data_IF_136122735487
#
_entry.id   IF_136122735487
#
_cell.length_a   1.000
_cell.length_b   1.000
_cell.length_c   1.000
_cell.angle_alpha   90.00
_cell.angle_beta   90.00
_cell.angle_gamma   90.00
#
_symmetry.space_group_name_H-M   'P 1'
#
loop_
_entity.id
_entity.type
_entity.pdbx_description
1 polymer ?
#
# COMPACT_ATOMS: atom_id res chain seq x y z
N UNK A 1 -6.25 -23.38 15.46
CA UNK A 1 -6.10 -22.32 15.83
C UNK A 1 -6.47 -20.74 14.96
N UNK A 2 -7.43 -20.51 15.14
CA UNK A 2 -8.18 -19.67 14.35
C UNK A 2 -7.47 -18.12 14.88
N UNK A 3 -6.12 -17.75 14.51
CA UNK A 3 -5.73 -16.61 14.90
C UNK A 3 -7.12 -15.84 14.33
N UNK A 4 -7.59 -14.51 14.98
CA UNK A 4 -8.52 -13.70 14.00
C UNK A 4 -7.26 -13.10 13.50
N UNK A 5 -7.81 -12.99 11.92
CA UNK A 5 -6.75 -12.29 11.07
C UNK A 5 -6.82 -10.66 11.34
N UNK A 6 -6.27 -10.58 12.18
CA UNK A 6 -5.86 -8.90 12.81
C UNK A 6 -5.59 -8.24 11.53
N UNK A 7 -6.95 -7.18 10.16
CA UNK A 7 -6.60 -6.79 9.69
C UNK A 7 -5.87 -5.59 10.31
N UNK A 8 -4.44 -5.41 10.47
CA UNK A 8 -3.94 -3.88 10.04
C UNK A 8 -4.12 -2.96 9.15
N UNK A 9 -4.89 -2.15 9.04
CA UNK A 9 -4.95 -1.09 8.47
C UNK A 9 -3.81 -0.15 8.73
N UNK A 10 -3.02 0.16 7.75
CA UNK A 10 -1.85 1.80 7.71
C UNK A 10 -2.91 2.75 6.76
N UNK A 11 -2.89 3.49 8.14
CA UNK A 11 -3.61 5.00 6.87
C UNK A 11 -2.33 5.81 7.68
N UNK A 12 -2.05 6.27 6.28
CA UNK A 12 -1.13 7.64 5.49
C UNK A 12 -1.53 9.01 5.15
N UNK A 13 -1.76 9.80 6.02
CA UNK A 13 -2.21 10.97 5.04
C UNK A 13 -1.48 12.65 5.97
N UNK A 14 -1.33 12.71 4.33
CA UNK A 14 -0.53 14.12 4.90
C UNK A 14 0.75 14.32 4.91
N UNK A 15 1.67 13.32 4.73
CA UNK A 15 3.19 13.24 4.98
C UNK A 15 4.01 13.15 3.98
N UNK A 16 3.90 14.93 4.10
CA UNK A 16 4.79 14.99 3.13
C UNK A 16 6.51 14.95 2.67
N UNK A 17 7.02 14.17 4.38
CA UNK A 17 8.36 13.56 4.78
C UNK A 17 8.29 12.20 4.58
N UNK A 18 7.71 11.48 3.83
CA UNK A 18 7.42 9.78 4.01
C UNK A 18 7.94 9.46 2.49
N UNK A 19 8.85 9.16 2.48
CA UNK A 19 9.95 8.43 1.41
C UNK A 19 9.92 7.19 0.77
N UNK A 20 9.84 6.47 1.89
CA UNK A 20 9.43 4.61 2.00
C UNK A 20 8.73 4.26 3.10
N UNK A 21 7.95 3.10 2.53
CA UNK A 21 7.12 2.16 3.36
C UNK A 21 7.89 0.79 3.04
N UNK A 22 8.52 0.35 4.04
CA UNK A 22 8.92 -1.25 4.43
C UNK A 22 8.81 -1.89 5.33
N UNK A 23 8.54 -3.01 5.31
CA UNK A 23 8.90 -4.10 6.38
C UNK A 23 7.77 -4.47 7.18
N UNK A 24 6.16 -4.71 6.77
CA UNK A 24 5.03 -4.58 7.25
C UNK A 24 4.40 -5.32 6.85
N UNK A 25 4.71 -6.76 6.99
CA UNK A 25 4.26 -8.17 6.50
C UNK A 25 2.76 -8.32 7.31
N UNK A 26 2.55 -7.69 8.25
CA UNK A 26 0.88 -7.89 8.81
C UNK A 26 0.13 -7.05 8.38
N UNK A 27 0.14 -6.27 7.69
CA UNK A 27 -0.67 -5.08 7.02
C UNK A 27 -1.40 -5.50 5.58
N UNK A 28 -2.58 -5.71 6.19
CA UNK A 28 -3.97 -5.90 5.13
C UNK A 28 -4.24 -4.88 4.07
N UNK A 29 -4.36 -3.94 4.60
CA UNK A 29 -4.96 -2.49 3.66
C UNK A 29 -4.01 -1.41 3.80
N UNK A 30 -3.84 -1.01 2.96
CA UNK A 30 -2.78 0.52 3.06
C UNK A 30 -3.48 1.57 2.53
N UNK A 31 -3.31 2.94 3.46
CA UNK A 31 -4.12 3.83 2.55
C UNK A 31 -3.18 5.08 2.80
N UNK A 32 -2.76 6.03 1.24
CA UNK A 32 -2.33 6.51 1.53
C UNK A 32 -2.63 7.73 0.57
N UNK A 33 -2.25 9.02 1.10
CA UNK A 33 -3.02 10.13 0.78
C UNK A 33 -1.97 11.58 1.02
N UNK A 34 -1.89 12.64 0.40
CA UNK A 34 -0.95 13.93 0.48
C UNK A 34 0.27 13.21 0.80
N UNK A 35 0.78 12.51 0.30
CA UNK A 35 2.33 11.84 0.47
C UNK A 35 3.34 11.80 -0.78
N UNK A 36 3.60 13.51 -1.31
CA UNK A 36 4.23 13.44 -2.24
C UNK A 36 5.59 12.95 -2.51
N UNK A 37 6.53 12.45 -2.04
CA UNK A 37 7.56 11.81 -1.69
C UNK A 37 7.84 10.53 -1.50
N UNK A 38 6.48 9.62 -1.50
CA UNK A 38 6.43 8.12 -1.51
C UNK A 38 7.31 7.75 -2.56
N UNK A 39 8.17 7.44 -2.64
CA UNK A 39 8.60 7.12 -3.84
C UNK A 39 9.17 5.57 -3.72
N UNK A 40 8.68 4.58 -2.58
CA UNK A 40 9.18 3.38 -2.36
C UNK A 40 8.41 2.36 -1.56
N UNK A 41 7.67 1.56 -2.02
CA UNK A 41 6.16 0.60 -0.89
C UNK A 41 6.92 -0.62 -1.20
N UNK A 42 7.47 -1.93 -0.53
CA UNK A 42 7.91 -2.57 -0.07
C UNK A 42 7.51 -3.19 0.86
N UNK A 43 7.82 -4.96 0.99
CA UNK A 43 7.33 -5.55 2.17
C UNK A 43 6.69 -5.94 2.91
N UNK A 44 5.61 -5.36 1.91
CA UNK A 44 4.14 -5.62 2.69
C UNK A 44 3.25 -6.97 2.39
N UNK A 45 3.80 -7.88 3.06
CA UNK A 45 3.73 -9.64 2.51
C UNK A 45 2.34 -9.90 2.36
N UNK A 46 1.58 -9.32 3.30
CA UNK A 46 -0.33 -9.61 3.49
C UNK A 46 -1.40 -8.56 2.83
N UNK A 47 -0.92 -7.76 2.20
CA UNK A 47 -1.20 -6.78 1.49
C UNK A 47 -2.55 -7.14 0.40
N UNK A 48 -3.96 -6.94 0.77
CA UNK A 48 -4.83 -7.28 -0.19
C UNK A 48 -5.50 -5.88 -1.00
N UNK A 49 -5.34 -5.01 -0.12
CA UNK A 49 -6.19 -3.60 -0.27
C UNK A 49 -4.82 -2.33 -0.31
N UNK A 50 -5.09 -1.72 -1.63
CA UNK A 50 -4.29 -0.36 -1.77
C UNK A 50 -5.00 0.42 -2.49
N UNK A 51 -5.36 1.71 -1.40
CA UNK A 51 -6.52 2.75 -1.64
C UNK A 51 -5.46 4.39 -1.37
N UNK A 52 -5.11 4.62 -3.20
CA UNK A 52 -4.25 5.60 -3.30
C UNK A 52 -5.96 7.19 -3.46
N UNK A 53 -4.97 8.26 -3.03
CA UNK A 53 -5.93 9.64 -3.15
C UNK A 53 -5.50 10.32 -4.87
N UNK A 54 -6.55 10.62 -5.10
CA UNK A 54 -6.50 10.87 -6.48
C UNK A 54 -5.26 11.98 -6.38
N UNK A 55 -4.66 12.62 -5.39
CA UNK A 55 -3.75 13.80 -5.11
C UNK A 55 -2.32 12.68 -5.65
N UNK A 56 -2.32 11.46 -5.20
CA UNK A 56 -1.14 10.48 -5.31
C UNK A 56 -1.01 10.06 -6.78
N UNK A 57 -1.65 10.26 -7.48
CA UNK A 57 -1.47 9.62 -8.92
C UNK A 57 -0.71 8.78 -9.74
N UNK A 58 0.57 10.61 -9.78
CA UNK A 58 1.36 10.64 -9.95
C UNK A 58 2.68 9.86 -9.31
N UNK A 59 2.87 10.07 -8.07
CA UNK A 59 3.84 9.24 -7.41
C UNK A 59 3.17 7.78 -7.03
N UNK A 60 2.16 7.30 -6.90
CA UNK A 60 1.92 5.76 -6.61
C UNK A 60 2.32 4.99 -8.34
N UNK A 61 2.22 5.67 -9.35
CA UNK A 61 2.89 5.14 -10.31
C UNK A 61 4.19 4.48 -10.44
N UNK A 62 5.10 5.23 -9.72
CA UNK A 62 6.89 5.01 -9.73
C UNK A 62 6.69 3.58 -8.56
N UNK A 63 5.73 2.97 -7.85
CA UNK A 63 5.87 1.99 -6.88
C UNK A 63 4.98 1.24 -6.87
N UNK A 64 3.65 1.65 -6.93
CA UNK A 64 2.48 0.82 -6.86
C UNK A 64 2.49 -0.91 -7.76
N UNK A 65 3.38 -0.34 -9.33
CA UNK A 65 3.46 -1.60 -10.23
C UNK A 65 4.42 -2.73 -9.43
N UNK A 66 5.25 -2.02 -8.74
CA UNK A 66 6.56 -3.48 -8.06
C UNK A 66 5.79 -3.77 -7.03
N UNK A 67 4.87 -3.17 -6.36
CA UNK A 67 4.05 -3.69 -5.07
C UNK A 67 2.99 -4.80 -5.47
N UNK A 68 2.45 -4.92 -6.59
CA UNK A 68 1.62 -5.31 -7.31
C UNK A 68 2.40 -6.61 -7.65
N UNK A 69 3.38 -6.32 -8.72
CA UNK A 69 4.06 -7.87 -8.90
C UNK A 69 4.83 -8.57 -7.40
N UNK A 70 4.83 -8.09 -6.70
CA UNK A 70 5.63 -8.77 -5.31
C UNK A 70 3.95 -9.09 -4.47
N UNK A 71 2.91 -8.68 -4.76
CA UNK A 71 2.02 -9.25 -3.98
C UNK A 71 1.63 -10.80 -5.25
N UNK A 72 1.70 -10.14 -6.45
CA UNK A 72 1.58 -11.55 -7.65
C UNK A 72 2.21 -12.46 -7.15
N UNK A 73 3.76 -12.72 -7.16
CA UNK A 73 4.15 -13.45 -6.76
C UNK A 73 4.51 -14.01 -5.34
N UNK A 74 3.44 -13.37 -4.48
CA UNK A 74 3.39 -14.17 -3.25
C UNK A 74 2.06 -14.73 -2.90
N UNK A 75 1.24 -14.21 -3.59
CA UNK A 75 -0.36 -15.23 -3.61
C UNK A 75 -0.90 -15.46 -4.75
N UNK A 76 -0.29 -15.15 -5.52
CA UNK A 76 -0.80 -15.66 -7.27
C UNK A 76 -1.91 -14.65 -7.71
N UNK A 77 -2.44 -14.01 -7.39
CA UNK A 77 -3.43 -13.13 -7.33
C UNK A 77 -3.39 -11.28 -7.80
N UNK A 78 -3.56 -10.79 -8.21
CA UNK A 78 -3.32 -9.38 -8.43
C UNK A 78 -4.22 -8.28 -6.97
N UNK A 79 -3.00 -7.24 -6.55
CA UNK A 79 -3.74 -6.14 -5.60
C UNK A 79 -4.98 -5.64 -5.86
N UNK A 80 -5.34 -5.53 -5.10
CA UNK A 80 -6.98 -4.96 -5.33
C UNK A 80 -6.45 -3.60 -4.84
N UNK A 81 -6.48 -2.72 -5.86
CA UNK A 81 -6.14 -1.03 -5.90
C UNK A 81 -7.14 -0.30 -6.22
N UNK A 82 -7.78 0.66 -5.52
CA UNK A 82 -8.53 1.57 -5.38
C UNK A 82 -8.08 3.22 -5.09
N UNK A 83 -9.22 3.84 -6.01
CA UNK A 83 -8.60 4.98 -6.07
C UNK A 83 -9.78 5.86 -5.20
N UNK A 84 -9.51 7.15 -4.30
CA UNK A 84 -10.09 7.43 -3.35
C UNK A 84 -10.20 8.62 -3.41
N UNK A 85 -11.36 9.75 -3.77
CA UNK A 85 -11.70 10.94 -3.32
C UNK A 85 -11.80 11.75 -1.94
N UNK A 86 -11.40 12.40 -1.58
CA UNK A 86 -11.75 12.85 -0.34
C UNK A 86 -12.66 13.77 -0.65
#
# INVERSE_FOLDING_TARGET
ADRPQLSELLDIEECEGLERICNLPQVTELRVYGCPNLSHVEGLGSLQQLWVGDDMQEVSSRWVPGLQEQHRRLHGEDLGIYTWTS
#
